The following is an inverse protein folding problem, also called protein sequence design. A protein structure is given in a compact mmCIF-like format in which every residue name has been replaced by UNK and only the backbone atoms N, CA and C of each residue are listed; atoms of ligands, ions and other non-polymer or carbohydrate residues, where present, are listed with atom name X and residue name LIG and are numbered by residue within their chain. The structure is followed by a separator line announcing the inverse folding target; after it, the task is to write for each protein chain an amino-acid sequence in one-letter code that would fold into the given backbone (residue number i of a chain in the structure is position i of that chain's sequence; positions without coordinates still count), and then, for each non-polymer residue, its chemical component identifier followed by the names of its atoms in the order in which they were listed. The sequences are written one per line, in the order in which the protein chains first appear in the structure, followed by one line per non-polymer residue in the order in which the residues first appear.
data_IF_605376068728
#
_entry.id   IF_605376068728
#
_cell.length_a   1.000
_cell.length_b   1.000
_cell.length_c   1.000
_cell.angle_alpha   90.00
_cell.angle_beta   90.00
_cell.angle_gamma   90.00
#
_symmetry.space_group_name_H-M   'P 1'
#
loop_
_entity.id
_entity.type
_entity.pdbx_description
1 polymer ?
#
# COMPACT_ATOMS: atom_id res chain seq x y z
N UNK A 1 -39.18 -58.97 -15.67
CA UNK A 1 -39.07 -57.98 -14.93
C UNK A 1 -37.75 -58.14 -14.27
N UNK A 2 -37.07 -56.56 -13.83
CA UNK A 2 -36.25 -56.19 -12.82
C UNK A 2 -34.93 -56.38 -13.12
N UNK A 3 -33.74 -55.59 -13.51
CA UNK A 3 -33.88 -54.12 -13.27
C UNK A 3 -32.42 -52.98 -13.44
N UNK A 4 -32.18 -52.41 -14.53
CA UNK A 4 -31.63 -50.68 -14.54
C UNK A 4 -30.45 -50.77 -13.36
N UNK A 5 -29.19 -50.34 -13.64
CA UNK A 5 -28.91 -49.16 -13.77
C UNK A 5 -26.98 -49.46 -14.00
N UNK A 6 -26.55 -49.03 -14.73
CA UNK A 6 -25.55 -47.77 -14.84
C UNK A 6 -25.21 -46.56 -15.06
N UNK A 7 -25.14 -45.41 -14.64
CA UNK A 7 -25.63 -43.97 -15.36
C UNK A 7 -24.25 -43.46 -15.24
N UNK A 8 -23.66 -42.84 -16.27
CA UNK A 8 -22.74 -41.49 -16.22
C UNK A 8 -21.07 -41.53 -15.99
N UNK A 9 -20.09 -41.64 -16.23
CA UNK A 9 -18.83 -41.41 -16.60
C UNK A 9 -18.70 -40.23 -17.57
N UNK A 10 -18.69 -39.16 -16.97
CA UNK A 10 -17.74 -38.04 -17.85
C UNK A 10 -18.29 -37.19 -16.90
N UNK A 11 -17.52 -36.95 -16.08
CA UNK A 11 -16.94 -36.54 -14.65
C UNK A 11 -15.48 -35.22 -15.27
N UNK A 12 -15.64 -34.08 -15.46
CA UNK A 12 -14.89 -33.06 -15.32
C UNK A 12 -13.55 -33.23 -15.42
N UNK A 13 -13.27 -33.02 -16.52
CA UNK A 13 -11.47 -32.39 -16.94
C UNK A 13 -11.89 -31.02 -17.65
N UNK A 14 -11.94 -29.80 -16.87
CA UNK A 14 -10.99 -28.64 -17.11
C UNK A 14 -12.14 -27.89 -15.87
N UNK A 15 -11.34 -27.29 -14.76
CA UNK A 15 -10.86 -26.17 -14.12
C UNK A 15 -9.61 -26.25 -13.16
N UNK A 16 -8.89 -27.03 -13.32
CA UNK A 16 -7.60 -26.64 -12.54
C UNK A 16 -6.33 -26.13 -13.53
N UNK A 17 -7.06 -26.07 -15.06
CA UNK A 17 -5.61 -25.88 -15.67
C UNK A 17 -5.56 -23.79 -15.77
N UNK A 18 -7.05 -23.54 -15.27
CA UNK A 18 -7.23 -21.83 -15.42
C UNK A 18 -7.01 -21.47 -13.95
N UNK A 19 -6.66 -22.02 -13.15
CA UNK A 19 -6.86 -21.43 -11.36
C UNK A 19 -5.24 -21.75 -11.64
N UNK A 20 -4.41 -22.19 -12.09
CA UNK A 20 -2.72 -21.96 -12.28
C UNK A 20 -2.35 -21.02 -13.45
N UNK A 21 -3.08 -21.09 -14.12
CA UNK A 21 -2.84 -19.85 -15.60
C UNK A 21 -2.90 -18.38 -14.86
N UNK A 22 -4.37 -18.41 -14.33
CA UNK A 22 -4.30 -16.87 -13.55
C UNK A 22 -2.96 -16.46 -12.56
N UNK A 23 -2.81 -17.41 -11.55
CA UNK A 23 -1.96 -17.36 -10.32
C UNK A 23 -0.48 -16.63 -11.44
N UNK A 24 -0.55 -17.20 -12.33
CA UNK A 24 0.72 -17.14 -13.21
C UNK A 24 0.84 -15.29 -13.74
N UNK A 25 -0.20 -15.10 -14.40
CA UNK A 25 -0.35 -13.61 -14.81
C UNK A 25 -0.16 -12.64 -13.52
N UNK A 26 -1.32 -13.15 -12.81
CA UNK A 26 -1.24 -11.97 -11.70
C UNK A 26 0.03 -12.04 -11.01
N UNK A 27 1.13 -12.45 -10.97
CA UNK A 27 2.52 -12.10 -10.12
C UNK A 27 3.40 -11.64 -11.09
N UNK A 28 2.99 -12.06 -12.38
CA UNK A 28 3.70 -10.95 -13.64
C UNK A 28 3.60 -9.37 -13.72
N UNK A 29 2.79 -8.94 -12.98
CA UNK A 29 2.60 -7.33 -13.00
C UNK A 29 3.52 -6.41 -12.88
N UNK A 30 3.61 -7.29 -11.41
CA UNK A 30 5.19 -6.48 -10.35
C UNK A 30 6.20 -6.95 -10.29
N UNK A 31 6.40 -7.93 -11.47
CA UNK A 31 7.79 -8.57 -11.44
C UNK A 31 8.70 -7.65 -11.92
N UNK A 32 8.53 -6.54 -12.83
CA UNK A 32 9.73 -5.63 -13.11
C UNK A 32 10.00 -4.76 -11.68
N UNK A 33 9.04 -4.28 -10.97
CA UNK A 33 9.42 -3.84 -9.12
C UNK A 33 9.70 -4.41 -8.61
N UNK A 34 9.51 -6.09 -8.81
CA UNK A 34 10.45 -6.99 -7.52
C UNK A 34 11.87 -7.07 -7.72
N UNK A 35 12.00 -7.28 -9.58
CA UNK A 35 13.17 -7.23 -9.96
C UNK A 35 14.31 -6.07 -9.31
N UNK A 36 13.44 -5.23 -9.39
CA UNK A 36 14.34 -3.83 -8.64
C UNK A 36 14.42 -3.60 -7.19
N UNK A 37 13.35 -4.22 -6.65
CA UNK A 37 13.53 -4.08 -5.34
C UNK A 37 14.84 -5.09 -4.59
N UNK A 38 14.64 -6.75 -5.21
CA UNK A 38 16.09 -7.31 -5.00
C UNK A 38 17.13 -6.87 -4.99
N UNK A 39 17.29 -6.07 -5.82
CA UNK A 39 18.72 -5.53 -6.62
C UNK A 39 18.93 -4.53 -5.38
N UNK A 40 18.03 -3.71 -4.88
CA UNK A 40 18.23 -2.02 -3.65
C UNK A 40 16.23 -2.74 -3.14
N UNK A 41 17.13 -2.53 -1.64
CA UNK A 41 16.19 -2.50 -1.08
C UNK A 41 15.32 -1.67 -0.90
N UNK A 42 14.14 -1.63 -0.37
CA UNK A 42 12.84 -0.48 -0.56
C UNK A 42 13.08 0.68 0.12
N UNK A 43 13.75 0.46 1.13
CA UNK A 43 14.47 1.57 1.76
C UNK A 43 15.52 2.59 0.89
N UNK A 44 15.93 2.01 0.08
CA UNK A 44 16.70 3.05 -1.10
C UNK A 44 16.82 3.50 -2.34
N UNK A 45 17.44 4.61 -2.73
CA UNK A 45 16.89 4.32 -4.56
C UNK A 45 15.05 4.90 -4.99
N UNK A 46 14.61 5.24 -4.03
CA UNK A 46 12.96 5.31 -4.33
C UNK A 46 12.80 5.81 -6.02
N UNK A 47 13.34 7.17 -6.38
CA UNK A 47 12.67 6.90 -7.96
C UNK A 47 12.83 6.30 -9.14
N UNK A 48 13.60 5.27 -8.39
CA UNK A 48 13.67 4.26 -10.05
C UNK A 48 11.99 3.13 -10.05
N UNK A 49 12.13 2.88 -8.17
CA UNK A 49 10.61 2.10 -8.16
C UNK A 49 9.60 2.74 -8.35
N UNK A 50 9.84 4.15 -8.25
CA UNK A 50 8.42 5.11 -7.98
C UNK A 50 8.06 5.04 -9.34
N UNK A 51 9.03 5.33 -10.22
CA UNK A 51 8.88 5.37 -11.68
C UNK A 51 8.46 4.00 -12.40
N UNK A 52 8.85 2.79 -11.88
CA UNK A 52 8.43 1.40 -12.36
C UNK A 52 6.80 1.50 -12.15
N UNK A 53 6.51 1.83 -10.64
CA UNK A 53 4.93 1.56 -9.94
C UNK A 53 4.52 2.25 -11.04
N UNK A 54 4.95 3.87 -11.23
CA UNK A 54 3.59 4.50 -11.94
C UNK A 54 3.37 4.16 -13.13
N UNK A 55 4.40 3.16 -13.75
CA UNK A 55 3.80 2.77 -15.42
C UNK A 55 3.24 1.27 -15.10
N UNK A 56 3.42 1.00 -14.02
CA UNK A 56 2.14 -0.18 -13.59
C UNK A 56 1.25 -0.08 -13.48
N UNK A 57 0.77 1.47 -12.68
CA UNK A 57 -0.51 2.02 -12.15
C UNK A 57 -0.97 2.54 -13.61
N UNK A 58 -0.24 3.37 -14.48
CA UNK A 58 -0.98 3.84 -15.79
C UNK A 58 -1.59 2.84 -16.57
N UNK A 59 -1.14 1.61 -16.28
CA UNK A 59 -0.98 0.40 -17.84
C UNK A 59 -2.26 0.29 -17.31
N UNK A 60 -2.48 -0.43 -15.90
CA UNK A 60 -3.55 -1.18 -15.85
C UNK A 60 -4.52 -0.57 -14.37
N UNK A 61 -4.11 0.67 -14.15
CA UNK A 61 -5.62 1.16 -12.94
C UNK A 61 -6.63 0.96 -13.59
N UNK A 62 -7.37 1.04 -14.41
CA UNK A 62 -8.60 1.27 -15.70
C UNK A 62 -9.09 -0.56 -15.00
N UNK A 63 -8.25 -1.00 -14.98
CA UNK A 63 -8.54 -2.70 -14.93
C UNK A 63 -9.31 -2.88 -13.49
N UNK A 64 -10.36 -3.21 -13.24
CA UNK A 64 -11.32 -3.77 -12.39
C UNK A 64 -10.66 -4.60 -11.10
N UNK A 65 -10.07 -5.31 -11.77
CA UNK A 65 -9.05 -6.79 -10.65
C UNK A 65 -7.93 -5.88 -10.49
N UNK A 66 -7.33 -4.90 -11.14
CA UNK A 66 -5.79 -4.01 -10.73
C UNK A 66 -5.67 -3.80 -8.64
N UNK A 67 -6.66 -3.46 -8.42
CA UNK A 67 -7.14 -3.04 -7.29
C UNK A 67 -7.07 -4.60 -6.17
N UNK A 68 -7.56 -5.47 -6.55
CA UNK A 68 -8.03 -6.57 -6.29
C UNK A 68 -6.52 -7.45 -6.13
N UNK A 69 -5.37 -7.12 -6.85
CA UNK A 69 -4.51 -7.88 -7.64
C UNK A 69 -2.67 -7.12 -6.80
N UNK A 70 -3.57 -5.57 -6.50
CA UNK A 70 -2.44 -4.90 -5.53
C UNK A 70 -2.31 -5.12 -4.55
N UNK A 71 -3.40 -5.27 -3.83
CA UNK A 71 -3.65 -5.86 -2.61
C UNK A 71 -3.05 -7.16 -2.07
N UNK A 72 -3.40 -7.94 -3.09
CA UNK A 72 -3.02 -9.66 -2.71
C UNK A 72 -1.23 -9.39 -2.77
N UNK A 73 -0.65 -8.59 -3.63
CA UNK A 73 0.60 -7.57 -3.60
C UNK A 73 1.21 -7.17 -2.71
N UNK A 74 0.87 -6.83 -1.97
CA UNK A 74 0.89 -5.78 -0.38
C UNK A 74 1.21 -6.72 1.10
N UNK A 75 1.83 -7.54 0.94
CA UNK A 75 1.76 -8.55 1.74
C UNK A 75 3.09 -8.27 2.83
N UNK A 76 3.62 -6.82 3.00
CA UNK A 76 4.90 -6.48 3.62
C UNK A 76 4.37 -4.65 4.04
N UNK A 77 4.39 -4.70 5.58
CA UNK A 77 4.36 -3.27 5.71
C UNK A 77 5.23 -2.77 4.95
N UNK A 78 6.47 -2.73 4.47
CA UNK A 78 7.20 -1.85 3.80
C UNK A 78 6.81 -1.87 2.34
N UNK A 79 6.45 -2.73 1.38
CA UNK A 79 5.36 -2.33 0.25
C UNK A 79 4.51 -1.65 0.77
N UNK A 80 3.61 -1.56 1.55
CA UNK A 80 2.56 -0.74 2.11
C UNK A 80 3.34 0.90 2.01
N UNK A 81 3.60 0.57 2.83
CA UNK A 81 4.52 1.83 2.79
C UNK A 81 4.86 2.84 1.69
N UNK A 82 5.54 2.17 0.83
CA UNK A 82 6.13 2.83 -0.61
C UNK A 82 4.91 3.11 -1.27
N UNK A 83 4.42 2.07 -1.56
CA UNK A 83 2.72 1.87 -2.48
C UNK A 83 2.43 3.01 -2.50
N UNK A 84 1.59 3.30 -1.04
CA UNK A 84 1.10 4.19 -0.14
C UNK A 84 1.57 5.50 -0.56
N UNK A 85 3.18 5.45 -0.22
CA UNK A 85 3.18 7.37 -0.91
C UNK A 85 2.94 6.81 -2.39
N UNK A 86 3.99 6.20 -2.84
CA UNK A 86 3.47 6.75 -4.60
C UNK A 86 2.43 6.65 -5.13
N UNK A 87 1.54 6.39 -4.67
CA UNK A 87 0.22 6.56 -5.03
C UNK A 87 -0.61 8.37 -4.58
N UNK A 88 0.24 9.27 -4.35
CA UNK A 88 -0.77 10.53 -4.18
C UNK A 88 0.74 11.62 -3.75
N UNK A 89 1.63 11.09 -3.33
CA UNK A 89 2.94 11.88 -3.36
C UNK A 89 3.90 12.52 -4.26
N UNK A 90 3.40 13.96 -4.80
CA UNK A 90 4.06 14.32 -6.15
C UNK A 90 5.56 14.31 -6.15
N UNK A 91 6.15 13.94 -4.73
CA UNK A 91 7.48 14.38 -5.57
C UNK A 91 8.31 12.66 -5.63
N UNK A 92 7.56 11.82 -5.78
CA UNK A 92 7.82 10.70 -6.36
C UNK A 92 6.96 10.08 -8.03
N UNK A 93 5.48 10.64 -7.93
CA UNK A 93 5.05 10.00 -8.73
C UNK A 93 3.94 11.48 -9.45
N UNK A 94 3.48 11.33 -10.90
CA UNK A 94 2.32 11.98 -11.35
C UNK A 94 1.29 11.14 -10.99
N UNK A 95 0.99 10.24 -10.36
CA UNK A 95 -0.29 9.80 -9.39
C UNK A 95 -0.33 10.32 -8.19
N UNK A 96 -1.88 10.37 -8.61
CA UNK A 96 -3.32 11.49 -7.80
C UNK A 96 -4.37 10.31 -7.19
N UNK A 97 -4.21 9.51 -6.55
CA UNK A 97 -4.89 8.16 -6.01
C UNK A 97 -5.08 7.79 -4.30
N UNK A 98 -5.32 9.27 -3.86
CA UNK A 98 -5.53 9.63 -2.59
C UNK A 98 -6.68 8.68 -2.01
N UNK A 99 -7.75 8.06 -2.26
CA UNK A 99 -8.39 7.15 -1.64
C UNK A 99 -7.64 5.64 -1.70
N UNK A 100 -6.99 5.31 -2.87
CA UNK A 100 -6.25 4.16 -2.63
C UNK A 100 -5.09 4.08 -1.79
N UNK A 101 -4.16 5.26 -2.16
CA UNK A 101 -2.74 5.40 -0.89
C UNK A 101 -3.72 5.44 0.47
N UNK A 102 -4.57 6.15 0.96
CA UNK A 102 -4.83 5.56 2.40
C UNK A 102 -5.27 4.55 2.39
N UNK A 103 -6.03 3.67 1.50
CA UNK A 103 -6.49 2.30 2.00
C UNK A 103 -4.83 1.44 1.90
N UNK A 104 -3.93 1.70 1.08
CA UNK A 104 -2.72 0.94 1.58
C UNK A 104 -2.01 1.23 2.19
N UNK A 105 -2.43 2.06 2.75
CA UNK A 105 -1.20 2.67 4.19
C UNK A 105 -2.22 2.50 5.62
N UNK A 106 -3.07 2.37 5.47
CA UNK A 106 -4.00 1.11 6.78
C UNK A 106 -3.49 0.33 6.47
N UNK A 107 -3.89 -0.58 5.65
CA UNK A 107 -3.01 -2.06 5.11
C UNK A 107 -1.76 -2.10 5.73
N UNK A 108 -0.71 -1.35 5.51
CA UNK A 108 0.71 -1.52 6.13
C UNK A 108 0.81 -1.07 7.46
N UNK A 109 -0.04 -0.36 8.14
CA UNK A 109 -0.19 0.33 9.37
C UNK A 109 -1.06 -0.99 9.84
N UNK A 110 -1.86 -2.16 9.68
CA UNK A 110 -1.93 -2.83 9.88
C UNK A 110 -1.41 -4.43 10.40
N UNK A 111 -0.36 -4.34 9.21
CA UNK A 111 0.41 -5.63 8.98
C UNK A 111 1.89 -5.42 10.24
N UNK A 112 1.72 -3.84 10.86
CA UNK A 112 2.87 -3.47 11.18
C UNK A 112 2.96 -4.26 12.92
N UNK A 113 4.15 -4.74 13.34
CA UNK A 113 3.85 -5.35 14.47
C UNK A 113 4.58 -4.13 15.64
N UNK A 114 5.85 -3.96 15.27
CA UNK A 114 6.47 -2.83 15.82
C UNK A 114 6.41 -1.75 15.99
N UNK A 115 5.98 -1.05 16.88
CA UNK A 115 5.30 0.49 17.42
C UNK A 115 6.30 1.33 17.01
N UNK A 116 7.44 1.22 16.93
CA UNK A 116 8.38 2.14 15.93
C UNK A 116 8.31 2.48 14.76
N UNK A 117 7.78 1.27 13.90
CA UNK A 117 7.83 1.37 12.96
C UNK A 117 6.13 1.92 12.21
N UNK A 118 5.29 1.76 13.68
CA UNK A 118 3.70 2.56 13.03
C UNK A 118 4.09 3.60 13.18
N UNK A 119 4.96 4.63 13.79
CA UNK A 119 5.10 6.01 13.61
C UNK A 119 5.23 6.88 12.33
N UNK A 120 6.32 5.69 11.72
CA UNK A 120 5.83 6.85 10.03
C UNK A 120 4.63 6.21 9.67
N UNK A 121 3.41 5.32 9.74
CA UNK A 121 2.47 5.26 8.94
C UNK A 121 1.36 6.36 9.52
N UNK A 122 1.57 6.50 11.04
CA UNK A 122 0.52 7.53 11.90
C UNK A 122 1.43 9.05 11.20
N UNK A 123 2.06 9.47 11.39
CA UNK A 123 2.66 10.60 10.61
C UNK A 123 2.17 10.58 9.00
N UNK A 124 2.30 10.10 8.21
CA UNK A 124 2.13 9.99 6.70
C UNK A 124 0.80 9.51 6.34
N UNK A 125 -0.19 8.68 7.15
CA UNK A 125 -1.75 8.93 7.37
C UNK A 125 -2.09 10.35 7.85
N UNK A 126 -1.96 10.94 8.54
CA UNK A 126 -2.14 11.79 9.54
C UNK A 126 -1.84 13.59 8.43
N UNK A 127 -0.64 13.45 8.10
CA UNK A 127 -0.38 14.16 7.11
C UNK A 127 -1.49 14.60 5.94
N UNK A 128 -1.65 13.35 5.18
CA UNK A 128 -2.74 12.95 3.97
C UNK A 128 -3.95 13.61 4.49
N UNK A 129 -4.54 13.02 5.60
CA UNK A 129 -5.97 13.70 5.94
C UNK A 129 -5.62 15.14 6.47
N UNK A 130 -4.80 16.02 6.65
CA UNK A 130 -4.46 17.27 7.20
C UNK A 130 -4.64 18.08 5.20
N UNK A 131 -4.06 17.84 4.64
CA UNK A 131 -3.58 18.50 3.42
C UNK A 131 -5.22 18.26 2.82
N UNK A 132 -6.28 17.33 3.07
CA UNK A 132 -7.09 17.04 2.55
C UNK A 132 -8.23 17.28 3.38
N UNK A 133 -7.74 18.45 4.25
CA UNK A 133 -8.91 19.01 5.50
C UNK A 133 -9.57 18.72 6.16
N UNK A 134 -9.21 17.33 6.20
CA UNK A 134 -10.02 16.02 7.21
C UNK A 134 -9.40 16.02 8.50
N UNK A 135 -9.67 17.51 9.28
CA UNK A 135 -8.73 17.45 10.53
C UNK A 135 -8.69 16.66 11.81
N UNK A 136 -10.16 16.00 11.73
CA UNK A 136 -10.75 15.04 12.82
C UNK A 136 -9.76 13.93 12.47
N UNK A 137 -9.84 13.17 11.57
CA UNK A 137 -9.30 11.86 11.33
C UNK A 137 -7.45 12.46 11.47
N UNK A 138 -7.21 13.43 10.75
CA UNK A 138 -5.48 14.05 10.95
C UNK A 138 -5.05 14.03 12.19
N UNK A 139 -6.00 14.81 13.04
CA UNK A 139 -5.59 14.87 14.36
C UNK A 139 -5.68 13.42 15.33
N UNK A 140 -6.67 12.90 14.82
CA UNK A 140 -6.33 10.97 15.38
C UNK A 140 -4.96 10.27 15.11
N UNK A 141 -5.10 10.48 13.73
CA UNK A 141 -3.80 10.17 13.54
C UNK A 141 -1.95 10.57 13.98
N UNK A 142 -2.14 11.63 13.78
CA UNK A 142 -0.90 12.62 14.21
C UNK A 142 -0.29 12.29 15.71
N UNK A 143 -1.52 12.44 16.45
CA UNK A 143 -1.83 12.66 18.20
C UNK A 143 -0.99 11.25 18.66
N UNK A 144 -1.31 9.91 18.04
CA UNK A 144 -0.82 8.67 17.95
C UNK A 144 0.21 8.68 17.39
N UNK A 145 0.85 9.03 16.49
CA UNK A 145 2.16 9.17 15.95
C UNK A 145 3.33 10.15 16.53
N UNK A 146 2.49 11.23 17.85
CA UNK A 146 3.18 12.12 18.40
C UNK A 146 3.80 11.41 19.35
N UNK A 147 2.83 10.76 19.68
CA UNK A 147 3.01 9.95 21.52
C UNK A 147 3.77 9.09 21.45
N UNK A 148 3.72 7.97 20.02
CA UNK A 148 4.67 7.01 19.82
C UNK A 148 6.21 7.67 19.56
N UNK A 149 6.47 8.65 19.03
CA UNK A 149 7.44 9.04 18.39
C UNK A 149 8.18 9.51 20.11
N UNK A 150 7.94 10.04 20.95
CA UNK A 150 8.53 10.67 22.10
C UNK A 150 8.97 8.96 22.56
N UNK A 151 8.18 7.58 22.45
CA UNK A 151 9.34 6.91 23.32
C UNK A 151 10.37 6.05 21.85
N UNK A 152 10.12 6.16 20.85
CA UNK A 152 11.00 5.65 19.83
C UNK A 152 11.59 6.93 18.97
N UNK A 153 12.42 7.86 19.37
CA UNK A 153 13.05 8.86 19.09
C UNK A 153 13.88 8.55 17.73
N UNK A 154 13.84 9.49 16.96
CA UNK A 154 14.37 8.82 14.97
C UNK A 154 13.64 8.21 14.38
N UNK A 155 12.48 7.82 14.66
CA UNK A 155 11.44 7.17 13.52
C UNK A 155 10.28 7.92 12.96
N UNK A 156 10.09 9.67 13.14
CA UNK A 156 9.42 10.75 12.44
C UNK A 156 9.93 10.17 11.13
N UNK A 157 9.12 10.41 10.11
CA UNK A 157 9.32 10.44 8.62
C UNK A 157 10.04 11.95 8.13
N UNK A 158 10.73 11.87 7.46
CA UNK A 158 11.32 13.25 6.83
C UNK A 158 9.94 14.21 6.34
N UNK A 159 9.83 15.51 7.18
CA UNK A 159 9.38 16.76 6.46
C UNK A 159 10.01 17.56 5.41
N UNK A 160 8.97 17.86 4.76
CA UNK A 160 9.16 18.51 3.48
C UNK A 160 10.07 19.95 3.78
N UNK A 161 9.95 20.67 5.03
CA UNK A 161 10.82 21.42 5.20
C UNK A 161 10.08 22.20 6.86
N UNK A 162 10.98 22.53 7.19
CA UNK A 162 10.52 23.17 8.89
C UNK A 162 9.08 23.32 9.03
N UNK A 163 8.69 24.41 8.52
CA UNK A 163 7.25 24.92 8.84
C UNK A 163 6.58 24.05 8.33
N UNK A 164 6.47 23.08 7.66
CA UNK A 164 5.82 21.89 7.71
C UNK A 164 5.34 21.07 8.61
N UNK A 165 6.63 20.98 9.25
CA UNK A 165 7.08 20.40 10.27
C UNK A 165 6.39 21.48 11.84
N UNK A 166 6.75 22.63 11.98
CA UNK A 166 6.15 23.43 12.92
C UNK A 166 4.51 23.64 12.63
N UNK A 167 3.80 23.51 11.77
CA UNK A 167 2.59 24.02 11.61
C UNK A 167 1.33 22.79 11.97
N UNK A 168 2.24 21.57 11.69
CA UNK A 168 1.71 20.22 11.99
C UNK A 168 1.69 19.90 13.09
N UNK A 169 3.12 20.11 14.18
CA UNK A 169 2.83 20.14 15.70
C UNK A 169 2.40 21.22 16.84
N UNK A 170 1.66 22.33 16.01
CA UNK A 170 1.08 23.56 16.39
C UNK A 170 -0.64 22.67 16.39
N UNK A 171 -0.84 21.79 15.27
CA UNK A 171 -2.10 21.61 14.86
C UNK A 171 -2.34 20.26 16.17
N UNK A 172 -1.39 19.30 16.40
CA UNK A 172 -1.39 18.52 17.24
C UNK A 172 -1.45 19.03 18.64
N UNK A 173 -1.02 20.02 18.81
CA UNK A 173 -0.77 20.85 20.12
C UNK A 173 -2.31 21.71 20.30
N UNK A 174 -2.95 22.21 19.42
CA UNK A 174 -4.23 22.80 19.41
C UNK A 174 -5.47 21.93 19.86
N UNK A 175 -6.02 22.62 21.14
CA UNK A 175 -7.60 22.19 21.89
C UNK A 175 -8.28 21.47 20.58
#
# INVERSE_FOLDING_TARGET
MKKIKFSILALLIVTCASACLHKNIDEAIFASLEREVSHNDWGSYNKEKARIFENIYNENSTDKRFASLLFDYLNTEERCYWIGIYLDETSYTKIKNYDLSVKVLEKGLSLTQHDADKVRFYFILGKKYYYKKKFSEAKSYLVIGNRLSEKYPGTVPTWNDDEEYDEIMKFIRSK
#
